data_IF_342729497313
#
_entry.id   IF_342729497313
#
_cell.length_a   1.000
_cell.length_b   1.000
_cell.length_c   1.000
_cell.angle_alpha   90.00
_cell.angle_beta   90.00
_cell.angle_gamma   90.00
#
_symmetry.space_group_name_H-M   'P 1'
#
loop_
_entity.id
_entity.type
_entity.pdbx_description
1 polymer ?
#
# COMPACT_ATOMS: atom_id res chain seq x y z
N UNK A 1 8.91 -36.54 36.45
CA UNK A 1 9.20 -35.64 36.21
C UNK A 1 10.05 -35.15 34.80
N UNK A 2 9.16 -35.27 33.59
CA UNK A 2 10.30 -35.28 32.11
C UNK A 2 10.31 -33.88 31.97
N UNK A 3 11.57 -33.71 31.62
CA UNK A 3 11.84 -32.53 31.74
C UNK A 3 11.73 -31.89 29.72
N UNK A 4 10.59 -31.16 30.00
CA UNK A 4 10.31 -30.62 28.45
C UNK A 4 11.55 -29.82 27.49
N UNK A 5 12.32 -30.60 26.84
CA UNK A 5 12.63 -30.00 25.76
C UNK A 5 12.54 -29.03 25.16
N UNK A 6 13.21 -27.75 25.98
CA UNK A 6 13.11 -26.48 25.44
C UNK A 6 13.92 -26.14 24.14
N UNK A 7 13.46 -26.61 22.84
CA UNK A 7 13.34 -26.67 21.48
C UNK A 7 13.42 -25.22 21.29
N UNK A 8 14.51 -24.64 20.85
CA UNK A 8 14.38 -22.84 20.67
C UNK A 8 14.13 -23.01 19.02
N UNK A 9 12.83 -22.64 19.00
CA UNK A 9 11.91 -22.60 17.82
C UNK A 9 11.93 -21.07 17.71
N UNK A 10 13.30 -20.73 17.03
CA UNK A 10 13.30 -19.77 16.31
C UNK A 10 12.19 -19.96 15.21
N UNK A 11 11.17 -19.77 14.83
CA UNK A 11 10.03 -19.36 14.22
C UNK A 11 10.78 -18.68 13.29
N UNK A 12 11.55 -18.65 11.96
CA UNK A 12 11.30 -18.03 11.01
C UNK A 12 9.75 -17.80 10.14
N UNK A 13 8.80 -16.46 11.08
CA UNK A 13 7.63 -16.50 10.98
C UNK A 13 7.83 -15.66 9.40
N UNK A 14 7.94 -16.59 8.41
CA UNK A 14 7.41 -15.77 6.64
C UNK A 14 6.01 -15.41 6.76
N UNK A 15 6.67 -14.43 7.18
CA UNK A 15 5.51 -13.12 7.34
C UNK A 15 4.84 -13.10 5.91
N UNK A 16 3.61 -13.48 5.40
CA UNK A 16 3.25 -13.31 3.88
C UNK A 16 3.18 -12.33 3.44
N UNK A 17 3.71 -11.44 2.60
CA UNK A 17 3.88 -10.50 2.17
C UNK A 17 3.16 -10.63 1.04
N UNK A 18 2.08 -9.25 0.53
CA UNK A 18 1.93 -9.24 -0.92
C UNK A 18 2.31 -8.41 -1.79
N UNK A 19 2.40 -8.40 -3.54
CA UNK A 19 2.66 -7.57 -3.72
C UNK A 19 1.41 -6.05 -3.79
N UNK A 20 1.99 -5.24 -4.66
CA UNK A 20 0.70 -4.07 -4.49
C UNK A 20 -0.30 -4.38 -5.49
N UNK A 21 0.07 -5.34 -6.54
CA UNK A 21 -1.16 -5.46 -7.51
C UNK A 21 -2.40 -6.41 -6.89
N UNK A 22 -1.65 -7.62 -6.28
CA UNK A 22 -2.14 -8.81 -4.97
C UNK A 22 -3.01 -7.86 -4.22
N UNK A 23 -2.56 -7.10 -2.86
CA UNK A 23 -3.34 -6.45 -2.60
C UNK A 23 -4.47 -5.52 -2.90
N UNK A 24 -3.79 -4.95 -3.88
CA UNK A 24 -5.67 -4.58 -4.84
C UNK A 24 -6.43 -5.12 -5.27
N UNK A 25 -6.23 -6.14 -5.88
CA UNK A 25 -7.06 -7.49 -6.17
C UNK A 25 -8.07 -7.98 -5.40
N UNK A 26 -7.39 -7.82 -3.80
CA UNK A 26 -7.81 -8.73 -2.58
C UNK A 26 -8.97 -6.83 -2.63
N UNK A 27 -8.68 -5.91 -2.32
CA UNK A 27 -9.55 -5.02 -1.99
C UNK A 27 -10.73 -4.61 -3.16
N UNK A 28 -10.20 -5.24 -4.28
CA UNK A 28 -11.23 -5.41 -5.37
C UNK A 28 -12.36 -5.76 -5.11
N UNK A 29 -11.91 -7.15 -4.71
CA UNK A 29 -13.09 -8.07 -4.24
C UNK A 29 -14.14 -7.58 -3.39
N UNK A 30 -13.36 -6.41 -2.69
CA UNK A 30 -14.54 -6.16 -1.50
C UNK A 30 -14.97 -4.62 -1.49
N UNK A 31 -14.88 -3.77 -3.18
CA UNK A 31 -15.47 -3.12 -3.59
C UNK A 31 -14.72 -2.18 -3.69
N UNK A 32 -13.59 -2.22 -2.99
CA UNK A 32 -12.52 -0.50 -2.79
C UNK A 32 -12.35 -0.39 -3.95
N UNK A 33 -12.34 0.82 -5.05
CA UNK A 33 -11.90 1.19 -6.42
C UNK A 33 -10.23 1.32 -6.10
N UNK A 34 -10.11 0.64 -7.38
CA UNK A 34 -8.74 0.98 -7.70
C UNK A 34 -8.06 1.32 -8.90
N UNK A 35 -7.08 2.46 -9.21
CA UNK A 35 -7.07 2.60 -10.81
C UNK A 35 -6.77 1.57 -11.63
N UNK A 36 -7.10 1.60 -12.46
CA UNK A 36 -7.04 0.46 -14.03
C UNK A 36 -5.60 0.57 -14.41
N UNK A 37 -5.13 -0.89 -13.80
CA UNK A 37 -3.61 -1.44 -14.07
C UNK A 37 -3.55 -2.69 -14.36
N UNK A 38 -2.60 -3.45 -14.76
CA UNK A 38 -1.92 -4.41 -14.81
C UNK A 38 -0.19 -4.32 -14.73
N UNK A 39 -0.59 -5.82 -14.41
CA UNK A 39 1.54 -6.21 -14.12
C UNK A 39 2.07 -6.82 -15.23
N UNK A 40 3.13 -6.00 -15.53
CA UNK A 40 4.42 -6.36 -17.12
C UNK A 40 5.48 -7.16 -16.25
N UNK A 41 5.57 -8.59 -16.81
CA UNK A 41 7.05 -8.81 -16.61
C UNK A 41 8.19 -8.75 -17.74
N UNK A 42 7.88 -8.17 -18.94
CA UNK A 42 8.85 -7.37 -19.86
C UNK A 42 8.56 -5.93 -20.46
N UNK A 43 9.01 -5.39 -21.11
CA UNK A 43 9.15 -4.02 -21.61
C UNK A 43 7.84 -4.30 -22.70
N UNK A 44 7.68 -4.99 -23.29
CA UNK A 44 6.57 -5.31 -24.30
C UNK A 44 4.87 -4.96 -23.84
N UNK A 45 4.82 -5.79 -22.67
CA UNK A 45 3.83 -5.77 -22.24
C UNK A 45 3.76 -4.97 -21.38
N UNK A 46 4.36 -4.06 -20.95
CA UNK A 46 4.15 -2.62 -20.55
C UNK A 46 3.54 -1.48 -21.30
N UNK A 47 3.83 -1.41 -22.54
CA UNK A 47 4.14 -0.63 -23.44
C UNK A 47 2.04 -1.25 -24.24
N UNK A 48 2.19 -2.34 -23.63
CA UNK A 48 0.57 -2.75 -24.24
C UNK A 48 -0.30 -2.29 -23.55
N UNK A 49 -0.14 -2.61 -21.97
CA UNK A 49 -0.61 -2.17 -20.84
C UNK A 49 -1.23 -0.35 -20.95
N UNK A 50 0.33 0.22 -21.20
CA UNK A 50 0.43 1.60 -21.34
C UNK A 50 -1.00 2.19 -22.82
N UNK A 51 -1.00 1.13 -23.87
CA UNK A 51 -1.99 1.65 -24.85
C UNK A 51 -2.89 1.48 -24.36
N UNK A 52 -3.37 0.37 -24.00
CA UNK A 52 -4.95 -0.14 -23.30
C UNK A 52 -5.37 1.07 -22.41
N UNK A 53 -4.70 1.33 -21.60
CA UNK A 53 -5.27 2.36 -20.40
C UNK A 53 -5.35 3.69 -21.01
N UNK A 54 -4.68 4.10 -22.42
CA UNK A 54 -5.00 5.23 -23.27
C UNK A 54 -5.50 7.01 -22.55
N UNK A 55 -4.00 6.36 -21.17
CA UNK A 55 -3.90 8.02 -20.58
C UNK A 55 -2.63 8.02 -19.88
N UNK A 56 -2.29 8.54 -19.45
CA UNK A 56 -0.83 8.87 -18.91
C UNK A 56 -0.84 7.86 -17.25
N UNK A 57 0.25 7.06 -17.59
CA UNK A 57 0.70 5.93 -16.87
C UNK A 57 1.55 6.39 -15.62
N UNK A 58 1.75 5.10 -14.69
CA UNK A 58 2.48 5.14 -13.22
C UNK A 58 3.25 3.74 -13.35
N UNK A 59 4.27 3.59 -13.21
CA UNK A 59 5.16 2.34 -13.53
C UNK A 59 5.58 1.78 -12.10
N UNK A 60 4.94 0.99 -11.19
CA UNK A 60 5.49 0.40 -9.90
C UNK A 60 6.13 -0.14 -9.48
N UNK A 61 7.01 -0.29 -9.40
CA UNK A 61 8.19 -1.58 -8.83
C UNK A 61 7.32 -2.80 -8.04
N UNK A 62 7.30 -4.07 -8.64
CA UNK A 62 6.76 -5.48 -7.44
C UNK A 62 7.79 -5.53 -6.74
N UNK A 63 8.06 -5.24 -5.48
CA UNK A 63 8.92 -5.57 -4.59
C UNK A 63 8.60 -5.32 -3.27
N UNK A 64 8.65 -6.66 -2.17
CA UNK A 64 8.20 -7.10 -1.03
C UNK A 64 9.35 -5.84 0.17
N UNK A 65 9.54 -4.00 -0.02
CA UNK A 65 10.33 -3.28 0.24
C UNK A 65 9.01 -2.08 0.01
N UNK A 66 9.20 -1.43 1.44
CA UNK A 66 8.66 -0.07 1.52
C UNK A 66 9.47 1.24 0.46
N UNK A 67 9.29 2.50 0.69
CA UNK A 67 10.17 3.44 0.05
C UNK A 67 10.73 3.48 -1.45
N UNK A 68 9.51 2.50 -2.07
CA UNK A 68 10.40 2.52 -3.77
C UNK A 68 9.92 3.64 -4.46
N UNK A 69 8.95 4.51 -3.78
CA UNK A 69 8.96 6.10 -4.68
C UNK A 69 10.57 6.82 -4.26
N UNK A 70 10.75 6.97 -2.72
CA UNK A 70 11.85 7.40 -2.81
C UNK A 70 13.64 7.13 -3.58
N UNK A 71 13.84 5.45 -3.79
CA UNK A 71 14.41 4.84 -4.62
C UNK A 71 14.10 4.35 -5.64
N UNK A 72 13.18 5.27 -6.44
CA UNK A 72 13.09 5.00 -7.67
C UNK A 72 12.71 4.11 -8.61
N UNK A 73 11.82 3.47 -7.71
CA UNK A 73 10.85 2.15 -8.38
C UNK A 73 9.43 3.22 -8.90
N UNK A 74 9.12 3.92 -8.89
CA UNK A 74 7.36 4.48 -8.80
C UNK A 74 8.04 5.82 -9.89
N UNK A 75 7.49 5.52 -11.15
CA UNK A 75 8.05 6.23 -12.59
C UNK A 75 6.64 6.65 -13.08
N UNK A 76 6.22 7.87 -13.61
CA UNK A 76 5.19 8.44 -14.44
C UNK A 76 5.43 8.79 -15.47
N UNK A 77 4.77 8.35 -16.51
CA UNK A 77 4.76 8.74 -18.22
C UNK A 77 3.71 9.52 -18.71
N UNK A 78 3.59 10.11 -19.86
CA UNK A 78 2.37 10.10 -20.64
C UNK A 78 2.88 9.55 -22.21
N UNK A 79 3.54 8.54 -21.99
CA UNK A 79 4.04 8.27 -23.68
C UNK A 79 4.37 6.48 -23.16
N UNK A 80 3.64 5.90 -24.20
CA UNK A 80 3.69 4.45 -24.39
C UNK A 80 5.35 4.20 -24.57
N UNK A 81 5.99 4.47 -25.27
CA UNK A 81 7.06 4.19 -25.91
C UNK A 81 8.10 4.56 -24.82
N UNK A 82 7.54 5.79 -23.96
CA UNK A 82 8.48 6.26 -22.75
C UNK A 82 8.23 4.93 -21.40
N UNK A 83 6.90 4.16 -21.48
CA UNK A 83 6.65 3.21 -20.61
C UNK A 83 7.48 2.41 -21.00
N UNK A 84 7.71 1.79 -22.36
CA UNK A 84 8.32 0.40 -22.53
C UNK A 84 10.18 0.94 -22.05
N UNK A 85 10.39 2.01 -22.15
CA UNK A 85 11.82 2.35 -22.04
C UNK A 85 12.34 2.11 -20.41
N UNK A 86 11.22 3.17 -19.86
CA UNK A 86 11.04 2.66 -18.40
C UNK A 86 10.85 1.35 -17.59
N UNK A 87 10.06 0.34 -18.43
CA UNK A 87 9.88 -0.90 -17.75
C UNK A 87 11.68 -1.50 -18.15
N UNK A 88 12.26 -1.18 -19.87
CA UNK A 88 13.14 -2.21 -20.22
C UNK A 88 14.41 -1.43 -18.42
N UNK A 89 14.34 -0.42 -18.37
CA UNK A 89 15.75 0.02 -17.39
C UNK A 89 15.26 -0.43 -16.02
N UNK A 90 13.63 -0.77 -15.46
CA UNK A 90 13.31 -1.38 -14.14
C UNK A 90 13.69 -2.82 -14.11
N UNK A 91 12.82 -3.72 -14.70
CA UNK A 91 12.93 -4.73 -14.79
C UNK A 91 14.08 -5.44 -14.95
N UNK A 92 14.46 -6.32 -13.89
CA UNK A 92 16.12 -6.77 -13.73
C UNK A 92 16.83 -5.95 -12.77
N UNK A 93 16.52 -4.41 -12.47
CA UNK A 93 17.10 -3.74 -11.91
C UNK A 93 16.57 -4.32 -9.72
N UNK A 94 17.61 -3.67 -9.26
CA UNK A 94 17.53 -4.04 -7.44
C UNK A 94 16.84 -2.38 -6.93
N UNK A 95 15.52 -2.72 -6.19
CA UNK A 95 15.30 -1.16 -5.27
C UNK A 95 15.34 -1.94 -3.86
N UNK A 96 16.54 -1.18 -2.99
CA UNK A 96 16.52 -1.64 -1.48
C UNK A 96 16.37 -3.02 -1.51
N UNK A 97 18.17 -3.53 -2.22
CA UNK A 97 18.23 -5.16 -2.20
C UNK A 97 17.47 -5.97 -3.04
N UNK A 98 15.95 -5.40 -3.41
CA UNK A 98 14.84 -6.68 -4.02
C UNK A 98 15.45 -6.39 -5.89
N UNK A 99 15.10 -7.55 -6.15
CA UNK A 99 15.35 -7.94 -7.50
C UNK A 99 13.67 -7.44 -8.12
N UNK A 100 13.61 -6.37 -9.04
CA UNK A 100 12.47 -6.34 -9.71
C UNK A 100 12.41 -6.77 -10.76
N UNK A 101 11.47 -7.87 -10.62
CA UNK A 101 10.95 -8.81 -11.89
C UNK A 101 9.71 -8.76 -12.29
N UNK A 102 8.76 -7.88 -12.03
CA UNK A 102 7.32 -7.22 -12.53
C UNK A 102 6.91 -5.69 -11.93
N UNK A 103 6.55 -5.09 -12.81
CA UNK A 103 5.97 -3.96 -12.65
C UNK A 103 4.26 -3.74 -12.72
N UNK A 104 4.06 -3.02 -12.41
CA UNK A 104 2.32 -2.83 -12.10
C UNK A 104 2.14 -1.40 -12.90
N UNK A 105 1.91 -1.36 -14.29
CA UNK A 105 1.87 -0.28 -15.21
C UNK A 105 0.49 -0.15 -14.50
N UNK A 106 -0.39 1.19 -14.24
CA UNK A 106 -1.47 1.20 -13.74
C UNK A 106 -1.89 2.87 -14.54
N UNK A 107 -2.97 3.79 -14.41
CA UNK A 107 -3.79 4.88 -14.95
C UNK A 107 -2.82 5.82 -13.74
N UNK A 108 -2.47 6.79 -14.43
CA UNK A 108 -2.01 7.86 -13.37
C UNK A 108 -3.19 9.38 -13.05
N UNK A 109 -3.73 8.93 -11.12
CA UNK A 109 -5.01 9.74 -11.11
C UNK A 109 -4.11 10.92 -11.18
N UNK A 110 -5.35 12.19 -11.60
CA UNK A 110 -5.45 13.74 -10.76
C UNK A 110 -5.69 13.83 -9.35
N UNK A 111 -4.65 13.54 -8.31
CA UNK A 111 -4.99 13.53 -7.04
C UNK A 111 -5.20 14.75 -6.35
N UNK A 112 -6.82 15.21 -5.91
CA UNK A 112 -6.86 16.57 -5.35
C UNK A 112 -6.50 16.72 -3.75
N UNK A 113 -6.45 15.25 -3.15
CA UNK A 113 -6.66 14.73 -1.76
C UNK A 113 -5.36 13.34 -1.44
N UNK A 114 -4.82 13.43 -0.54
CA UNK A 114 -4.17 12.21 0.13
C UNK A 114 -4.68 11.66 1.35
N UNK A 115 -5.45 10.73 1.51
CA UNK A 115 -5.60 10.01 3.04
C UNK A 115 -4.83 9.19 3.42
N UNK A 116 -4.68 8.48 4.67
CA UNK A 116 -4.40 7.07 5.35
C UNK A 116 -5.43 6.70 6.12
N UNK A 117 -5.52 4.90 5.54
CA UNK A 117 -6.21 4.41 6.14
C UNK A 117 -5.95 3.04 6.51
N UNK A 118 -5.81 2.52 7.76
CA UNK A 118 -5.31 1.03 7.84
C UNK A 118 -6.15 0.35 9.45
N UNK A 119 -5.56 -1.22 8.89
CA UNK A 119 -6.36 -1.55 9.87
C UNK A 119 -5.09 -2.82 10.46
N UNK A 120 -4.95 -2.80 12.01
CA UNK A 120 -3.84 -3.44 12.26
C UNK A 120 -4.60 -4.40 13.64
N UNK A 121 -3.38 -5.39 14.12
CA UNK A 121 -3.85 -5.48 15.55
C UNK A 121 -3.13 -4.91 16.64
N UNK A 122 -4.36 -4.44 17.66
CA UNK A 122 -3.79 -4.37 18.56
C UNK A 122 -3.44 -5.37 19.45
N UNK A 123 -2.23 -5.52 19.91
CA UNK A 123 -2.11 -6.85 20.93
C UNK A 123 -2.24 -6.81 22.51
N UNK A 124 -1.75 -5.08 22.76
CA UNK A 124 -2.22 -5.08 24.08
C UNK A 124 -3.72 -5.08 24.04
N UNK A 125 -4.51 -4.41 23.55
CA UNK A 125 -6.12 -4.52 23.65
C UNK A 125 -6.65 -5.78 22.98
N UNK A 126 -5.65 -6.46 22.60
CA UNK A 126 -6.52 -7.62 21.36
C UNK A 126 -7.26 -7.84 20.97
N UNK A 127 -7.36 -6.69 20.52
CA UNK A 127 -8.41 -5.90 19.03
C UNK A 127 -7.88 -6.08 17.86
N UNK A 128 -8.77 -5.74 16.45
CA UNK A 128 -8.63 -4.78 15.58
C UNK A 128 -8.76 -3.23 15.91
N UNK A 129 -7.63 -2.58 15.44
CA UNK A 129 -7.68 -0.90 15.50
C UNK A 129 -7.48 -0.75 13.80
N UNK A 130 -8.54 0.24 13.83
CA UNK A 130 -8.72 1.20 12.45
C UNK A 130 -8.09 2.64 12.65
N UNK A 131 -6.62 2.94 11.82
CA UNK A 131 -6.23 3.94 11.78
C UNK A 131 -6.66 4.95 10.63
N UNK A 132 -7.12 6.05 10.55
CA UNK A 132 -7.04 7.01 9.68
C UNK A 132 -6.60 8.40 9.58
N UNK A 133 -6.28 9.49 9.07
CA UNK A 133 -5.64 10.63 9.03
C UNK A 133 -5.70 11.28 7.70
N UNK A 134 -6.49 12.35 8.04
CA UNK A 134 -6.26 13.80 6.73
C UNK A 134 -4.81 14.00 5.92
N UNK A 135 -3.59 13.27 6.73
CA UNK A 135 -2.50 13.27 6.10
C UNK A 135 -1.79 11.89 5.48
N UNK A 136 -2.31 11.92 4.01
CA UNK A 136 -1.96 10.24 3.20
C UNK A 136 -0.69 10.80 2.68
N UNK A 137 0.03 10.40 1.93
CA UNK A 137 1.31 9.90 1.23
C UNK A 137 2.72 10.41 1.67
N UNK A 138 2.50 10.84 3.42
CA UNK A 138 3.59 10.46 4.05
C UNK A 138 4.29 9.39 5.21
N UNK A 139 5.34 9.90 5.49
CA UNK A 139 5.51 8.64 6.63
C UNK A 139 4.36 8.66 7.66
N UNK A 140 3.64 7.55 7.70
CA UNK A 140 2.73 7.63 8.85
C UNK A 140 3.51 7.65 10.55
N UNK A 141 4.07 6.53 10.14
CA UNK A 141 5.05 6.43 11.34
C UNK A 141 5.71 7.84 12.12
N UNK A 142 6.14 8.50 11.39
CA UNK A 142 6.91 9.61 11.63
C UNK A 142 5.60 10.71 12.56
N UNK A 143 3.91 10.39 11.10
CA UNK A 143 3.52 11.37 11.95
C UNK A 143 2.81 11.38 12.70
N UNK A 144 2.54 9.68 13.54
CA UNK A 144 2.33 8.86 14.49
C UNK A 144 3.21 9.37 15.99
N UNK A 145 4.46 9.82 16.06
CA UNK A 145 5.75 10.24 16.92
C UNK A 145 5.33 11.79 17.46
N UNK A 146 5.11 12.39 16.62
CA UNK A 146 5.56 13.99 16.00
C UNK A 146 4.15 14.26 16.39
N UNK A 147 2.73 14.16 15.68
CA UNK A 147 1.30 14.56 15.79
C UNK A 147 0.76 13.81 15.80
N UNK A 148 0.76 12.45 16.84
CA UNK A 148 -0.18 11.48 17.19
C UNK A 148 -1.92 11.95 17.29
N UNK A 149 -2.03 12.76 17.54
CA UNK A 149 -3.48 14.01 17.03
C UNK A 149 -4.34 13.86 15.62
N UNK A 150 -2.92 14.01 14.91
CA UNK A 150 -3.44 13.87 13.54
C UNK A 150 -3.78 12.44 12.66
N UNK A 151 -3.69 11.00 13.91
CA UNK A 151 -4.22 9.83 13.81
C UNK A 151 -5.52 9.66 14.37
N UNK A 152 -6.61 9.23 13.82
CA UNK A 152 -7.64 8.74 14.27
C UNK A 152 -7.65 7.12 15.01
N UNK A 153 -8.49 7.14 15.91
CA UNK A 153 -7.87 5.81 15.95
C UNK A 153 -9.35 4.82 16.93
N UNK A 154 -9.43 3.97 16.23
CA UNK A 154 -11.31 3.07 16.28
C UNK A 154 -10.93 1.58 17.03
N UNK A 155 -11.05 1.41 18.33
CA UNK A 155 -10.80 -0.01 18.17
C UNK A 155 -12.65 -1.22 17.47
N UNK A 156 -12.47 -2.03 16.61
CA UNK A 156 -13.20 -2.20 16.29
C UNK A 156 -13.99 -3.47 17.30
N UNK A 157 -15.14 -3.55 17.62
CA UNK A 157 -15.75 -4.49 18.81
C UNK A 157 -15.95 -6.09 17.46
N UNK A 158 -15.43 -6.72 18.81
CA UNK A 158 -15.24 -8.19 17.44
C UNK A 158 -16.52 -8.74 17.36
N UNK A 159 -17.54 -8.10 17.96
CA UNK A 159 -19.05 -8.82 17.92
C UNK A 159 -19.91 -7.83 16.65
N UNK A 160 -19.81 -6.70 16.78
CA UNK A 160 -20.22 -5.61 16.28
C UNK A 160 -19.94 -5.21 15.34
N UNK A 161 -18.28 -5.00 14.73
CA UNK A 161 -17.91 -5.27 13.77
C UNK A 161 -17.51 -3.51 13.88
N UNK A 162 -17.03 -2.80 12.08
CA UNK A 162 -16.55 -1.91 12.23
C UNK A 162 -18.15 -1.33 10.88
N UNK A 163 -18.66 -0.21 11.57
CA UNK A 163 -19.77 0.53 11.24
C UNK A 163 -19.04 1.82 10.16
N UNK A 164 -20.73 1.74 9.23
CA UNK A 164 -19.73 3.85 8.48
C UNK A 164 -20.40 4.38 9.80
N UNK A 165 -21.16 4.47 10.17
CA UNK A 165 -21.43 5.80 11.77
C UNK A 165 -20.13 5.69 12.33
N UNK A 166 -19.19 4.54 13.09
CA UNK A 166 -17.95 4.67 13.62
C UNK A 166 -16.68 5.53 12.44
N UNK A 167 -16.98 5.12 10.93
CA UNK A 167 -15.87 5.76 9.99
C UNK A 167 -16.59 7.34 10.32
N UNK A 168 -17.80 7.79 10.13
CA UNK A 168 -17.98 8.98 10.14
C UNK A 168 -17.50 10.04 11.32
N UNK A 169 -17.97 9.08 12.13
CA UNK A 169 -17.38 10.03 14.00
C UNK A 169 -15.61 9.74 13.74
N UNK A 170 -14.86 8.69 13.14
CA UNK A 170 -13.26 9.22 13.54
C UNK A 170 -13.24 10.55 11.98
N UNK A 171 -13.77 10.74 10.66
CA UNK A 171 -13.03 11.58 10.30
C UNK A 171 -13.99 13.04 10.88
N UNK A 172 -15.23 13.06 11.45
CA UNK A 172 -15.38 14.06 12.17
C UNK A 172 -14.36 15.02 13.31
N UNK A 173 -13.33 14.14 13.80
CA UNK A 173 -12.09 14.37 14.43
C UNK A 173 -11.22 15.72 13.80
N UNK A 174 -11.54 15.43 12.47
CA UNK A 174 -10.08 16.68 11.61
C UNK A 174 -10.69 17.37 11.40
N UNK A 175 -12.47 17.90 11.51
CA UNK A 175 -13.08 18.73 11.06
C UNK A 175 -12.64 19.92 12.27
N UNK A 176 -12.27 19.65 13.36
CA UNK A 176 -12.13 20.55 14.66
C UNK A 176 -9.90 20.90 14.84
N UNK A 177 -9.83 20.41 13.89
CA UNK A 177 -7.93 20.65 13.61
C UNK A 177 -7.92 21.34 12.57
N UNK A 178 -8.73 21.96 11.73
CA UNK A 178 -8.22 22.80 10.63
C UNK A 178 -8.92 24.53 10.67
N UNK A 179 -9.58 24.34 11.99
CA UNK A 179 -9.88 26.22 12.66
C UNK A 179 -8.75 26.18 13.59
#
# INVERSE_FOLDING_TARGET
MAQRDSGNYSADRREMKLFEFEAKNVLQKYGIATPKGNTASNSDEAEVIAKEIGKPVVLKSQVLVSGRGKSGGIIFTSDTAEAKKVASNLIGSTIQGSIVRSLLVEEKLNIAEQFYASVAIDRQAKRYIVLASTEGGIDIEETALTSPDRISRHWIDPTLGFSEQAAGLMMAQFSNINQ
#
